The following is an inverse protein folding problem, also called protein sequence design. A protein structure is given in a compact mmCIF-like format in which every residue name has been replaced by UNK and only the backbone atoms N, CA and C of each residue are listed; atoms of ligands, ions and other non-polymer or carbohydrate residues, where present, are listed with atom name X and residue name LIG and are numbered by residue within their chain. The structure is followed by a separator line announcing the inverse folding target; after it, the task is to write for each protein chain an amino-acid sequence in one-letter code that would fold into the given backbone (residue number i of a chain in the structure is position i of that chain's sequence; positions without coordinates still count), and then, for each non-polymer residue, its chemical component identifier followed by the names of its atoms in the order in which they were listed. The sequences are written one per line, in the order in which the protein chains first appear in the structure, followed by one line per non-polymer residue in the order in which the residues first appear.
data_IF_095544715144
#
_entry.id   IF_095544715144
#
_cell.length_a   1.000
_cell.length_b   1.000
_cell.length_c   1.000
_cell.angle_alpha   90.00
_cell.angle_beta   90.00
_cell.angle_gamma   90.00
#
_symmetry.space_group_name_H-M   'P 1'
#
loop_
_entity.id
_entity.type
_entity.pdbx_description
1 polymer ?
#
# COMPACT_ATOMS: atom_id res chain seq x y z
N UNK A 1 4.49 -17.04 3.40
CA UNK A 1 3.61 -18.04 4.67
C UNK A 1 2.05 -17.70 4.54
N UNK A 2 2.02 -16.09 4.91
CA UNK A 2 0.34 -15.55 4.84
C UNK A 2 -0.57 -15.83 3.40
N UNK A 3 0.70 -15.45 2.37
CA UNK A 3 -0.33 -15.77 0.92
C UNK A 3 -0.78 -16.85 0.67
N UNK A 4 0.60 -18.00 0.97
CA UNK A 4 -0.05 -19.30 0.86
C UNK A 4 -1.04 -19.91 1.67
N UNK A 5 -1.29 -19.54 2.81
CA UNK A 5 -2.44 -19.97 3.69
C UNK A 5 -3.43 -19.19 3.37
N UNK A 6 -3.77 -17.90 2.65
CA UNK A 6 -4.92 -17.28 1.78
C UNK A 6 -5.17 -18.63 0.69
N UNK A 7 -3.83 -18.12 -0.07
CA UNK A 7 -5.00 -18.60 -1.29
C UNK A 7 -4.96 -20.28 -1.11
N UNK A 8 -4.75 -20.70 -0.49
CA UNK A 8 -5.32 -21.69 -0.01
C UNK A 8 -6.33 -22.61 0.20
N UNK A 9 -6.42 -21.63 1.48
CA UNK A 9 -7.54 -21.33 2.40
C UNK A 9 -8.72 -21.37 1.38
N UNK A 10 -8.31 -20.36 0.16
CA UNK A 10 -9.43 -19.74 -0.38
C UNK A 10 -10.07 -20.56 -1.65
N UNK A 11 -8.72 -21.54 -2.09
CA UNK A 11 -9.12 -22.74 -2.73
C UNK A 11 -10.23 -23.87 -2.53
N UNK A 12 -9.55 -24.12 -1.00
CA UNK A 12 -10.35 -24.78 -0.46
C UNK A 12 -11.97 -24.58 -0.20
N UNK A 13 -12.23 -23.64 0.76
CA UNK A 13 -13.41 -23.00 0.85
C UNK A 13 -14.18 -22.57 0.03
N UNK A 14 -14.08 -22.16 -1.34
CA UNK A 14 -14.74 -21.82 -2.53
C UNK A 14 -15.37 -22.90 -2.82
N UNK A 15 -13.89 -23.77 -3.62
CA UNK A 15 -14.04 -24.74 -4.78
C UNK A 15 -14.68 -26.09 -4.24
N UNK A 16 -14.05 -26.19 -2.88
CA UNK A 16 -14.48 -27.81 -1.77
C UNK A 16 -16.16 -27.97 -0.64
N UNK A 17 -15.89 -26.39 -0.25
CA UNK A 17 -16.98 -26.36 0.47
C UNK A 17 -18.12 -25.59 -0.26
N UNK A 18 -18.01 -24.87 -1.46
CA UNK A 18 -19.13 -24.43 -2.02
C UNK A 18 -19.26 -22.96 -1.29
N UNK A 19 -18.64 -22.17 -0.51
CA UNK A 19 -18.82 -21.18 0.70
C UNK A 19 -18.67 -19.73 -0.12
N UNK A 20 -19.68 -18.80 -0.41
CA UNK A 20 -19.64 -17.74 -1.36
C UNK A 20 -18.02 -17.28 -0.74
N UNK A 21 -19.23 -15.56 -0.32
CA UNK A 21 -18.09 -14.74 0.57
C UNK A 21 -17.59 -15.11 1.42
N UNK A 22 -18.04 -16.09 2.04
CA UNK A 22 -17.95 -16.85 3.76
C UNK A 22 -16.11 -17.27 3.40
N UNK A 23 -16.22 -17.85 2.05
CA UNK A 23 -15.10 -18.65 1.84
C UNK A 23 -13.79 -18.00 1.51
N UNK A 24 -13.84 -16.65 1.59
CA UNK A 24 -12.44 -15.56 1.35
C UNK A 24 -12.01 -14.85 2.49
N UNK A 25 -13.50 -14.85 3.58
CA UNK A 25 -13.31 -14.17 4.69
C UNK A 25 -12.38 -15.00 5.68
N UNK A 26 -12.58 -16.35 6.14
CA UNK A 26 -12.49 -17.56 6.73
C UNK A 26 -10.93 -17.41 6.46
N UNK A 27 -10.16 -18.14 5.63
CA UNK A 27 -9.25 -18.19 4.96
C UNK A 27 -8.57 -16.48 4.99
N UNK A 28 -8.40 -15.42 5.03
CA UNK A 28 -8.16 -14.35 5.19
C UNK A 28 -8.13 -13.66 6.55
N UNK A 29 -8.80 -14.52 7.66
CA UNK A 29 -8.50 -14.08 8.75
C UNK A 29 -8.02 -15.23 9.78
N UNK A 30 -7.88 -16.30 9.35
CA UNK A 30 -6.84 -17.49 9.69
C UNK A 30 -5.40 -17.06 9.46
N UNK A 31 -5.39 -16.76 8.03
CA UNK A 31 -3.49 -16.14 7.78
C UNK A 31 -3.16 -15.05 7.95
N UNK A 32 -3.87 -14.11 8.75
CA UNK A 32 -3.99 -12.63 9.58
C UNK A 32 -3.03 -13.57 10.98
N UNK A 33 -4.11 -14.08 11.39
CA UNK A 33 -3.95 -14.86 12.72
C UNK A 33 -2.84 -15.55 13.15
N UNK A 34 -2.19 -16.79 12.21
CA UNK A 34 -1.52 -17.32 12.11
C UNK A 34 -0.40 -16.06 12.06
N UNK A 35 0.05 -14.96 11.23
CA UNK A 35 0.97 -14.40 10.80
C UNK A 35 0.91 -13.06 11.97
N UNK A 36 0.42 -13.24 12.89
CA UNK A 36 0.85 -12.65 14.56
C UNK A 36 0.73 -13.22 15.46
N UNK A 37 0.34 -14.34 15.29
CA UNK A 37 1.75 -15.56 16.34
C UNK A 37 2.53 -15.90 15.78
N UNK A 38 3.30 -16.23 14.53
CA UNK A 38 4.55 -16.12 14.36
C UNK A 38 5.19 -15.32 14.62
N UNK A 39 5.00 -13.79 14.69
CA UNK A 39 5.73 -12.93 14.92
C UNK A 39 6.05 -13.07 16.49
N UNK A 40 4.82 -13.13 16.95
CA UNK A 40 5.07 -13.10 18.54
C UNK A 40 6.08 -13.79 18.71
N UNK A 41 5.80 -15.21 18.30
CA UNK A 41 6.62 -16.40 18.75
C UNK A 41 8.18 -15.95 17.93
N UNK A 42 8.67 -15.14 17.23
CA UNK A 42 9.94 -14.99 16.73
C UNK A 42 10.71 -13.61 17.66
N UNK A 43 9.42 -12.77 18.15
CA UNK A 43 9.83 -11.78 18.84
C UNK A 43 9.95 -12.28 20.58
N UNK A 44 9.89 -13.57 20.89
CA UNK A 44 10.19 -14.23 22.14
C UNK A 44 11.10 -14.54 22.01
N UNK A 45 11.98 -15.03 20.92
CA UNK A 45 13.49 -15.31 20.55
C UNK A 45 14.65 -14.56 21.13
N UNK A 46 15.19 -14.65 21.66
CA UNK A 46 16.47 -13.92 22.38
C UNK A 46 17.78 -13.36 21.34
N UNK A 47 17.49 -14.51 20.13
CA UNK A 47 18.27 -14.29 18.78
C UNK A 47 18.54 -13.33 17.88
N UNK A 48 17.27 -12.00 18.11
CA UNK A 48 16.71 -11.60 17.10
C UNK A 48 16.80 -9.94 17.52
N UNK A 49 17.61 -9.17 16.61
CA UNK A 49 17.43 -7.62 17.45
C UNK A 49 16.34 -6.97 17.89
N UNK A 50 15.20 -7.58 17.62
CA UNK A 50 13.87 -7.10 18.44
C UNK A 50 13.74 -8.47 19.33
N UNK A 51 13.56 -8.29 20.56
CA UNK A 51 13.52 -9.36 21.71
C UNK A 51 12.21 -8.65 22.91
N UNK A 52 11.19 -9.05 22.88
CA UNK A 52 10.61 -8.86 24.12
C UNK A 52 11.07 -9.74 25.06
N UNK A 53 11.90 -8.91 26.20
CA UNK A 53 12.07 -9.13 27.62
C UNK A 53 11.11 -10.19 28.13
N UNK A 54 11.00 -11.21 28.54
CA UNK A 54 9.86 -11.89 29.67
C UNK A 54 10.01 -11.08 30.75
N UNK A 55 10.25 -10.12 30.92
CA UNK A 55 10.08 -9.45 31.97
C UNK A 55 8.49 -8.97 31.46
N UNK A 56 7.80 -9.47 32.07
CA UNK A 56 6.26 -9.01 31.81
C UNK A 56 5.77 -7.49 32.90
N UNK A 57 7.09 -6.31 32.91
CA UNK A 57 6.85 -5.19 33.50
C UNK A 57 6.05 -4.30 32.49
N UNK A 58 4.17 -4.66 32.42
CA UNK A 58 3.53 -3.59 31.74
C UNK A 58 3.05 -2.72 32.53
N UNK A 59 4.91 -1.54 32.63
CA UNK A 59 4.34 0.14 32.45
C UNK A 59 3.78 0.92 31.72
N UNK A 60 1.99 0.77 31.84
CA UNK A 60 1.78 1.69 30.85
C UNK A 60 1.83 3.24 30.81
N UNK A 61 3.31 3.24 30.08
CA UNK A 61 3.47 4.61 29.99
C UNK A 61 2.84 5.74 28.96
N UNK A 62 1.42 6.23 29.54
CA UNK A 62 0.51 7.20 29.53
C UNK A 62 1.11 8.29 28.43
N UNK A 63 2.07 8.55 28.52
CA UNK A 63 2.89 9.70 27.49
C UNK A 63 2.98 8.61 25.98
N UNK A 64 3.76 7.53 26.25
CA UNK A 64 4.23 7.02 24.92
C UNK A 64 2.72 6.32 24.91
N UNK A 65 1.55 5.90 25.05
CA UNK A 65 0.49 5.55 24.61
C UNK A 65 -0.04 6.77 23.66
N UNK A 66 -0.18 7.65 24.08
CA UNK A 66 -0.68 9.05 24.13
C UNK A 66 0.06 9.62 22.87
N UNK A 67 1.09 9.50 22.50
CA UNK A 67 2.28 9.77 21.10
C UNK A 67 1.62 8.98 20.31
N UNK A 68 2.00 8.00 20.45
CA UNK A 68 1.46 6.43 19.85
C UNK A 68 -0.18 6.79 18.63
N UNK A 69 -1.21 7.34 19.84
CA UNK A 69 -2.37 7.29 19.11
C UNK A 69 -2.32 8.54 18.83
N UNK A 70 -1.53 9.87 18.92
CA UNK A 70 -1.31 10.74 18.04
C UNK A 70 -1.11 10.52 16.47
N UNK A 71 -0.25 9.56 16.25
CA UNK A 71 0.61 9.58 15.38
C UNK A 71 -0.78 8.52 14.44
N UNK A 72 -1.05 7.58 14.89
CA UNK A 72 -2.18 6.55 14.43
C UNK A 72 -3.25 7.37 13.77
N UNK A 73 -4.18 8.30 14.91
CA UNK A 73 -4.78 9.09 14.49
C UNK A 73 -4.63 10.00 13.78
N UNK A 74 -3.95 10.45 13.38
CA UNK A 74 -3.18 12.04 11.97
C UNK A 74 -3.26 10.93 11.20
N UNK A 75 -2.44 9.61 11.10
CA UNK A 75 -2.29 8.88 9.39
C UNK A 75 -3.90 8.37 9.09
N UNK A 76 -4.52 7.74 10.18
CA UNK A 76 -5.92 7.08 10.19
C UNK A 76 -6.46 8.27 9.43
N UNK A 77 -6.89 9.98 10.03
CA UNK A 77 -7.96 10.62 9.25
C UNK A 77 -7.49 11.13 7.97
N UNK A 78 -6.08 10.54 7.92
CA UNK A 78 -5.32 11.46 6.25
C UNK A 78 -5.78 10.05 4.87
N UNK A 79 -5.83 8.63 5.95
CA UNK A 79 -6.35 8.08 4.98
C UNK A 79 -7.63 8.08 4.81
N UNK A 80 -8.47 7.84 6.04
CA UNK A 80 -10.10 8.35 5.54
C UNK A 80 -10.54 9.25 4.89
N UNK A 81 -9.57 10.11 4.84
CA UNK A 81 -10.13 11.77 3.98
C UNK A 81 -9.66 11.53 2.11
N UNK A 82 -8.46 10.46 2.35
CA UNK A 82 -8.76 9.90 0.85
C UNK A 82 -9.11 8.83 0.40
N UNK A 83 -10.26 8.21 1.54
CA UNK A 83 -10.96 6.88 1.27
C UNK A 83 -12.39 7.51 0.97
N UNK A 84 -12.62 8.52 1.73
CA UNK A 84 -13.88 9.25 1.26
C UNK A 84 -13.93 10.04 -0.14
N UNK A 85 -12.77 10.59 0.04
CA UNK A 85 -12.32 11.22 -1.58
C UNK A 85 -12.89 10.11 -2.44
N UNK A 86 -12.03 8.93 -2.76
CA UNK A 86 -12.30 8.32 -3.58
C UNK A 86 -13.89 8.23 -4.05
N UNK A 87 -14.70 7.51 -2.83
CA UNK A 87 -15.85 7.55 -2.61
C UNK A 87 -16.76 8.19 -3.02
N UNK A 88 -16.71 9.34 -3.08
CA UNK A 88 -17.31 10.58 -3.37
C UNK A 88 -16.90 11.07 -4.90
N UNK A 89 -16.21 10.58 -5.25
CA UNK A 89 -15.79 10.66 -7.02
C UNK A 89 -16.16 9.42 -7.68
N UNK A 90 -16.18 8.24 -7.24
CA UNK A 90 -17.06 6.64 -7.60
C UNK A 90 -18.50 7.22 -7.33
N UNK A 91 -19.37 8.30 -6.71
CA UNK A 91 -20.21 8.59 -6.48
C UNK A 91 -20.94 8.94 -7.58
N UNK A 92 -20.05 9.92 -8.31
CA UNK A 92 -20.38 11.12 -9.31
C UNK A 92 -20.54 10.31 -10.38
N UNK A 93 -19.16 9.33 -10.79
CA UNK A 93 -18.86 8.53 -11.62
C UNK A 93 -19.73 7.76 -12.02
N UNK A 94 -20.38 6.99 -10.98
CA UNK A 94 -22.01 6.27 -11.09
C UNK A 94 -23.12 6.70 -11.62
N UNK A 95 -23.01 8.53 -11.60
CA UNK A 95 -23.84 8.86 -11.86
C UNK A 95 -23.81 9.02 -13.38
N UNK A 96 -22.96 8.66 -14.20
CA UNK A 96 -22.45 8.20 -15.53
C UNK A 96 -23.07 7.11 -16.66
N UNK A 97 -23.52 6.36 -15.65
CA UNK A 97 -23.79 4.79 -16.11
C UNK A 97 -22.66 3.71 -15.78
N UNK A 98 -23.44 2.66 -16.06
CA UNK A 98 -22.03 1.17 -15.65
C UNK A 98 -20.69 1.40 -16.59
N UNK A 99 -20.72 1.98 -18.05
CA UNK A 99 -19.39 2.02 -18.31
C UNK A 99 -18.71 3.05 -17.58
N UNK A 100 -19.33 3.92 -17.11
CA UNK A 100 -18.45 4.64 -16.07
C UNK A 100 -17.41 4.05 -15.10
N UNK A 101 -18.32 3.62 -14.23
CA UNK A 101 -18.13 2.51 -13.19
C UNK A 101 -17.36 1.78 -13.33
N UNK A 102 -17.60 1.04 -14.94
CA UNK A 102 -16.31 -0.17 -15.11
C UNK A 102 -15.27 0.68 -15.73
N UNK A 103 -15.70 1.44 -16.15
CA UNK A 103 -13.58 2.45 -16.58
C UNK A 103 -13.13 2.50 -15.51
N UNK A 104 -13.90 3.27 -14.28
CA UNK A 104 -13.37 3.48 -13.19
C UNK A 104 -12.54 2.24 -12.13
N UNK A 105 -13.32 1.12 -12.66
CA UNK A 105 -13.02 0.32 -11.84
C UNK A 105 -11.52 -0.29 -12.12
N UNK A 106 -11.78 -0.85 -13.21
CA UNK A 106 -10.01 -1.69 -14.24
C UNK A 106 -9.25 -0.13 -13.84
N UNK A 107 -9.12 1.46 -14.14
CA UNK A 107 -8.62 2.26 -14.12
C UNK A 107 -7.99 2.26 -12.41
N UNK A 108 -9.08 1.84 -11.56
CA UNK A 108 -8.36 2.00 -10.20
C UNK A 108 -7.37 0.72 -10.00
N UNK A 109 -7.23 -0.56 -10.66
CA UNK A 109 -6.76 -1.32 -10.87
C UNK A 109 -5.40 -1.15 -11.31
N UNK A 110 -5.05 -0.66 -12.65
CA UNK A 110 -4.08 -0.30 -13.17
C UNK A 110 -3.70 1.18 -12.48
N UNK A 111 -3.97 1.80 -11.73
CA UNK A 111 -3.76 3.17 -11.56
C UNK A 111 -2.60 2.60 -9.94
N UNK A 112 -3.02 1.51 -9.30
CA UNK A 112 -2.15 0.98 -8.18
C UNK A 112 -1.19 0.15 -8.58
N UNK A 113 -1.20 -0.74 -9.77
CA UNK A 113 0.42 -0.77 -10.91
C UNK A 113 1.16 -0.20 -10.29
N UNK A 114 0.72 0.80 -11.11
CA UNK A 114 1.70 2.49 -11.64
C UNK A 114 2.27 3.26 -10.64
N UNK A 115 2.12 3.16 -9.12
CA UNK A 115 2.03 3.72 -8.07
C UNK A 115 2.97 2.06 -7.45
N UNK A 116 2.78 1.24 -7.70
CA UNK A 116 3.73 -0.68 -6.78
C UNK A 116 4.75 -0.22 -6.07
N UNK A 117 5.51 0.56 -7.70
CA UNK A 117 7.28 0.34 -7.39
C UNK A 117 7.54 1.36 -5.79
N UNK A 118 6.72 2.40 -6.26
CA UNK A 118 6.68 3.79 -5.26
C UNK A 118 6.24 3.50 -3.48
N UNK A 119 5.47 2.86 -3.38
CA UNK A 119 4.95 1.85 -2.47
C UNK A 119 5.95 0.93 -1.88
N UNK A 120 6.45 0.09 -2.68
CA UNK A 120 7.57 -1.16 -2.50
C UNK A 120 8.81 -0.34 -2.14
N UNK A 121 8.95 0.92 -2.23
CA UNK A 121 10.86 1.26 -1.87
C UNK A 121 9.85 2.13 -1.00
N UNK A 122 9.17 2.85 -1.07
CA UNK A 122 8.42 4.23 0.11
C UNK A 122 8.90 2.97 1.01
N UNK A 123 8.18 1.52 1.52
CA UNK A 123 8.10 1.02 2.77
C UNK A 123 9.66 0.81 3.20
N UNK A 124 10.53 0.20 2.18
CA UNK A 124 11.79 -0.28 2.82
C UNK A 124 12.42 1.46 2.92
N UNK A 125 12.51 2.48 2.44
CA UNK A 125 13.04 3.93 2.33
C UNK A 125 12.97 4.06 3.89
N UNK A 126 11.44 4.16 4.69
CA UNK A 126 10.99 4.43 6.29
C UNK A 126 11.79 3.49 6.55
N UNK A 127 11.89 2.29 7.02
CA UNK A 127 12.55 1.73 7.83
C UNK A 127 14.16 1.73 7.78
N UNK A 128 14.47 2.01 6.42
CA UNK A 128 16.32 2.59 6.27
C UNK A 128 16.42 3.87 7.27
N UNK A 129 15.51 4.57 6.69
CA UNK A 129 15.79 6.48 7.43
C UNK A 129 15.69 6.40 8.99
N UNK A 130 14.85 5.29 9.48
CA UNK A 130 14.32 5.65 10.63
C UNK A 130 15.73 5.16 11.17
N UNK A 131 16.54 3.60 10.95
CA UNK A 131 17.18 3.52 11.36
C UNK A 131 18.90 4.32 11.76
N UNK A 132 19.52 4.94 10.46
CA UNK A 132 20.29 5.96 10.19
C UNK A 132 19.87 6.90 11.22
N UNK A 133 18.68 7.85 11.30
CA UNK A 133 18.06 8.60 12.20
C UNK A 133 18.25 7.92 14.13
N UNK A 134 18.09 7.00 13.90
CA UNK A 134 18.21 6.33 15.59
C UNK A 134 20.36 7.01 15.74
N UNK A 135 20.43 6.10 14.87
CA UNK A 135 22.20 5.67 14.44
C UNK A 135 23.01 7.63 14.94
N UNK A 136 21.90 8.44 14.51
CA UNK A 136 22.66 10.17 14.37
C UNK A 136 23.04 10.02 12.97
N UNK A 137 23.29 9.56 12.05
CA UNK A 137 23.97 9.32 11.07
C UNK A 137 23.08 10.09 9.69
N UNK A 138 22.90 11.40 10.04
CA UNK A 138 22.33 12.78 9.38
C UNK A 138 22.76 12.44 7.97
N UNK A 139 24.20 12.85 7.39
CA UNK A 139 24.37 12.62 6.23
C UNK A 139 24.04 11.47 5.49
N UNK A 140 24.18 9.95 5.97
CA UNK A 140 23.82 9.00 5.61
C UNK A 140 21.87 8.99 5.03
N UNK A 141 21.29 9.85 5.99
CA UNK A 141 20.01 10.05 5.71
C UNK A 141 19.57 11.06 4.88
N UNK A 142 20.41 11.91 4.04
CA UNK A 142 20.08 12.69 3.09
C UNK A 142 20.78 12.26 1.46
N UNK A 143 21.74 11.28 1.97
CA UNK A 143 22.39 10.09 0.67
C UNK A 143 21.37 9.57 0.20
N UNK A 144 20.84 8.81 1.61
CA UNK A 144 19.44 7.21 0.86
C UNK A 144 18.18 7.99 0.71
N UNK A 145 17.80 9.25 1.25
CA UNK A 145 16.66 10.00 0.38
C UNK A 145 16.78 10.22 -0.76
N UNK A 146 18.14 11.04 -1.50
CA UNK A 146 17.98 11.38 -2.98
C UNK A 146 18.27 10.02 -3.72
N UNK A 147 19.34 9.10 -3.21
CA UNK A 147 19.21 7.84 -3.95
C UNK A 147 18.22 7.49 -4.00
N UNK A 148 17.80 7.42 -3.18
CA UNK A 148 15.83 6.34 -3.14
C UNK A 148 14.67 6.68 -3.93
N UNK A 149 14.53 8.28 -3.93
CA UNK A 149 13.59 9.01 -5.03
C UNK A 149 13.99 8.95 -5.97
N UNK A 150 15.72 8.56 -6.73
CA UNK A 150 15.89 8.22 -7.90
C UNK A 150 15.37 7.15 -8.20
N UNK A 151 15.43 6.31 -7.67
CA UNK A 151 14.86 4.51 -8.13
C UNK A 151 13.30 5.14 -8.02
N UNK A 152 12.85 5.92 -7.42
CA UNK A 152 11.25 5.88 -7.16
C UNK A 152 10.76 6.11 -8.45
N UNK A 153 11.12 7.18 -8.95
CA UNK A 153 11.35 8.26 -10.88
C UNK A 153 11.43 7.26 -11.43
N UNK A 154 12.36 6.69 -10.91
CA UNK A 154 12.88 5.58 -12.59
C UNK A 154 11.80 4.54 -12.11
N UNK A 155 11.45 4.27 -10.97
CA UNK A 155 10.65 2.87 -11.17
C UNK A 155 9.26 3.39 -11.29
N UNK A 156 8.62 4.51 -11.15
CA UNK A 156 7.51 4.31 -11.73
C UNK A 156 7.28 4.90 -13.09
N UNK A 157 8.31 5.22 -13.77
CA UNK A 157 8.32 5.51 -15.18
C UNK A 157 8.24 4.46 -16.04
N UNK A 158 9.42 3.32 -15.53
CA UNK A 158 9.08 2.27 -15.89
C UNK A 158 7.72 1.57 -16.08
N UNK A 159 7.00 1.18 -15.05
CA UNK A 159 6.68 0.47 -14.52
C UNK A 159 4.80 1.57 -15.59
N UNK A 160 5.20 2.71 -15.67
CA UNK A 160 4.08 3.17 -16.14
C UNK A 160 3.95 3.59 -17.90
N UNK A 161 5.47 2.90 -18.52
CA UNK A 161 5.63 2.67 -19.54
C UNK A 161 4.67 1.43 -20.05
N UNK A 162 5.55 0.41 -19.27
CA UNK A 162 5.06 -1.29 -19.19
C UNK A 162 3.48 -0.72 -19.57
N UNK A 163 2.43 -0.14 -18.29
CA UNK A 163 1.09 -0.29 -17.99
C UNK A 163 0.75 0.22 -19.60
N UNK A 164 0.90 1.93 -19.87
CA UNK A 164 0.66 2.27 -21.11
C UNK A 164 1.01 1.03 -22.50
N UNK A 165 2.14 0.11 -22.44
CA UNK A 165 2.26 -0.32 -23.60
C UNK A 165 1.24 -1.91 -23.43
N UNK A 166 1.43 -2.32 -22.00
CA UNK A 166 0.16 -3.33 -21.78
C UNK A 166 -1.22 -2.79 -22.27
N UNK A 167 -1.69 -1.78 -21.88
CA UNK A 167 -3.01 -1.00 -21.85
C UNK A 167 -3.75 -2.07 -22.75
N UNK A 168 -3.55 -1.83 -24.42
CA UNK A 168 -4.66 -2.39 -25.69
C UNK A 168 -4.23 -4.06 -25.18
N UNK A 169 -3.70 -5.17 -24.53
CA UNK A 169 -4.32 -6.02 -23.99
C UNK A 169 -4.88 -6.28 -23.09
N UNK A 170 -4.90 -5.58 -21.95
CA UNK A 170 -5.19 -5.67 -20.80
C UNK A 170 -6.79 -5.22 -21.08
N UNK A 171 -6.86 -3.88 -21.70
CA UNK A 171 -8.37 -3.49 -22.45
C UNK A 171 -9.28 -4.78 -23.05
N UNK A 172 -8.62 -5.84 -23.93
CA UNK A 172 -8.97 -6.31 -24.65
C UNK A 172 -9.40 -7.81 -23.76
N UNK A 173 -8.41 -8.67 -22.71
CA UNK A 173 -8.41 -9.24 -21.77
C UNK A 173 -9.70 -8.80 -20.38
N UNK A 174 -10.16 -7.63 -20.07
CA UNK A 174 -11.14 -7.41 -19.50
C UNK A 174 -12.54 -7.42 -20.90
N UNK A 175 -12.58 -7.34 -21.81
CA UNK A 175 -13.73 -7.61 -22.78
C UNK A 175 -14.59 -6.71 -22.57
N UNK A 176 -13.71 -4.79 -22.35
CA UNK A 176 -14.87 -3.91 -22.52
C UNK A 176 -15.14 -3.60 -24.03
N UNK A 177 -16.28 -2.56 -23.44
CA UNK A 177 -16.69 -1.81 -24.59
C UNK A 177 -16.19 -0.80 -25.06
N UNK A 178 -16.20 -0.41 -26.53
CA UNK A 178 -15.02 0.62 -27.00
C UNK A 178 -15.21 1.89 -26.31
N UNK A 179 -16.20 2.23 -25.85
CA UNK A 179 -16.97 3.55 -24.98
C UNK A 179 -15.94 3.23 -23.85
N UNK A 180 -15.90 2.23 -23.07
CA UNK A 180 -15.11 1.64 -21.73
C UNK A 180 -14.16 2.19 -21.54
N UNK A 181 -13.20 0.86 -22.55
CA UNK A 181 -12.23 1.33 -23.44
C UNK A 181 -11.42 2.72 -23.56
N UNK A 182 -11.86 3.28 -24.34
CA UNK A 182 -11.54 4.70 -24.61
C UNK A 182 -11.52 5.56 -23.25
N UNK A 183 -12.60 5.38 -22.52
CA UNK A 183 -12.83 6.47 -21.24
C UNK A 183 -11.69 5.58 -20.25
N UNK A 184 -11.23 4.13 -20.30
CA UNK A 184 -10.29 3.98 -19.18
C UNK A 184 -8.78 4.07 -20.15
N UNK A 185 -8.62 4.40 -21.14
CA UNK A 185 -7.55 4.62 -22.01
C UNK A 185 -7.35 6.08 -21.12
N UNK A 186 -7.87 7.04 -21.31
CA UNK A 186 -8.04 8.54 -20.75
C UNK A 186 -7.85 8.53 -19.36
N UNK A 187 -8.18 7.96 -18.96
CA UNK A 187 -8.04 7.90 -17.11
C UNK A 187 -6.59 7.42 -17.23
N UNK A 188 -6.14 6.62 -17.85
CA UNK A 188 -4.96 5.36 -17.09
C UNK A 188 -3.72 7.01 -17.45
N UNK A 189 -3.86 7.07 -18.54
CA UNK A 189 -3.14 8.17 -19.64
C UNK A 189 -2.48 9.35 -18.66
N UNK A 190 -4.01 10.13 -18.01
CA UNK A 190 -4.03 11.44 -16.92
C UNK A 190 -3.14 11.23 -15.81
N UNK A 191 -3.49 9.68 -15.50
CA UNK A 191 -2.85 9.45 -13.93
C UNK A 191 -1.38 9.01 -14.17
N UNK A 192 -1.07 8.76 -15.10
CA UNK A 192 0.44 7.99 -15.36
C UNK A 192 1.17 9.48 -15.73
N UNK A 193 0.70 10.21 -16.19
CA UNK A 193 1.21 11.81 -16.18
C UNK A 193 1.41 12.28 -14.76
N UNK A 194 0.18 12.34 -14.10
CA UNK A 194 0.07 12.86 -12.72
C UNK A 194 1.46 12.05 -11.53
N UNK A 195 1.54 10.51 -12.24
CA UNK A 195 2.08 9.81 -10.81
C UNK A 195 3.81 10.23 -11.59
N UNK A 196 4.19 10.32 -12.91
CA UNK A 196 5.47 9.87 -13.19
C UNK A 196 6.04 12.07 -12.62
N UNK A 197 5.16 12.99 -12.37
CA UNK A 197 5.98 14.35 -12.08
C UNK A 197 5.09 14.59 -10.61
N UNK A 198 4.18 14.26 -9.81
CA UNK A 198 3.69 14.30 -8.70
C UNK A 198 3.91 13.71 -7.44
N UNK A 199 3.96 12.26 -7.91
CA UNK A 199 3.34 11.35 -7.28
C UNK A 199 4.65 11.20 -6.41
N UNK A 200 6.14 10.94 -6.68
CA UNK A 200 6.86 10.51 -5.88
C UNK A 200 7.12 11.83 -4.97
N UNK A 201 7.38 13.09 -5.40
CA UNK A 201 7.43 14.28 -4.56
C UNK A 201 6.34 14.02 -2.98
N UNK A 202 5.18 13.90 -3.59
CA UNK A 202 4.01 13.83 -3.05
C UNK A 202 3.86 13.15 -1.44
N UNK A 203 4.37 11.72 -2.32
CA UNK A 203 4.32 10.61 -1.31
C UNK A 203 5.78 10.06 -0.84
N UNK A 204 6.83 10.24 -1.51
CA UNK A 204 8.17 9.50 -0.71
C UNK A 204 9.09 10.60 0.00
N UNK A 205 9.28 12.12 -0.02
CA UNK A 205 9.27 13.12 0.71
C UNK A 205 8.67 13.08 2.45
N UNK A 206 7.52 13.06 2.30
CA UNK A 206 6.50 12.24 3.84
C UNK A 206 7.04 11.70 4.34
N UNK A 207 7.25 10.23 3.55
CA UNK A 207 7.77 8.94 4.02
C UNK A 207 9.02 9.28 5.00
N UNK A 208 9.94 9.66 4.64
CA UNK A 208 11.16 10.28 5.13
C UNK A 208 10.80 10.85 6.51
N UNK A 209 9.80 12.31 5.75
CA UNK A 209 9.53 13.25 7.43
C UNK A 209 8.97 12.43 8.27
N UNK A 210 8.17 11.22 8.23
CA UNK A 210 7.71 10.48 9.05
C UNK A 210 8.54 9.86 10.05
N UNK A 211 9.76 9.42 8.69
CA UNK A 211 10.63 8.03 9.56
C UNK A 211 11.18 9.12 10.29
N UNK A 212 11.69 10.52 10.44
CA UNK A 212 12.35 11.29 11.26
C UNK A 212 11.37 11.53 12.41
N UNK A 213 10.23 11.79 12.52
CA UNK A 213 9.09 11.75 13.85
C UNK A 213 9.25 13.27 13.19
N UNK A 214 9.47 14.10 12.58
CA UNK A 214 9.51 15.66 12.43
C UNK A 214 8.06 15.58 11.84
N UNK A 215 6.83 15.13 12.18
CA UNK A 215 5.85 15.15 11.41
C UNK A 215 4.68 14.60 12.62
N UNK A 216 4.94 15.02 13.82
CA UNK A 216 4.28 15.04 14.98
C UNK A 216 3.78 16.26 15.77
#
# INVERSE_FOLDING_TARGET
MMNIINVGGNAILIYGVHCGTEGVAIPTLVSRVAAAVAVIVLLLKPKYQLHIERTFRYRPDGKMIRRILRIGISNGMENSMFQVGKILVLSLVSSFGTYAITANAVGNVLAMFEILPGMAIGLGMKTMISRCIGAGEQEQVKYYTRKLMVVIYVGIWVFNVLTILALPFILKAYNLSDITASETTKIILFHSISCMTIWPFAFALPNTLRAAGLCG
#
